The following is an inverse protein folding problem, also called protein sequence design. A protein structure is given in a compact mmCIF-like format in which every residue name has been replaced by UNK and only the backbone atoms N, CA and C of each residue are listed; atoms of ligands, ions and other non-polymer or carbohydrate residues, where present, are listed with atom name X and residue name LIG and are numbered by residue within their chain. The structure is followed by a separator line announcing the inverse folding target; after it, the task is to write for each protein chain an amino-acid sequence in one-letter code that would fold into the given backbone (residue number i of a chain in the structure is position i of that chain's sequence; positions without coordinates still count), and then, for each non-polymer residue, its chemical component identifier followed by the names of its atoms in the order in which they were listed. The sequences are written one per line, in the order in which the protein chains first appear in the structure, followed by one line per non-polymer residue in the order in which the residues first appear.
data_IF_318898551396
#
_entry.id   IF_318898551396
#
_cell.length_a   1.000
_cell.length_b   1.000
_cell.length_c   1.000
_cell.angle_alpha   90.00
_cell.angle_beta   90.00
_cell.angle_gamma   90.00
#
_symmetry.space_group_name_H-M   'P 1'
#
loop_
_entity.id
_entity.type
_entity.pdbx_description
1 polymer ?
#
# COMPACT_ATOMS: atom_id res chain seq x y z
N UNK A 1 -4.36 13.07 9.33
CA UNK A 1 -2.62 14.16 9.00
C UNK A 1 -1.91 12.86 7.84
N UNK A 2 -1.50 14.06 7.00
CA UNK A 2 -1.07 13.25 5.45
C UNK A 2 0.52 13.64 6.09
N UNK A 3 1.27 12.32 6.29
CA UNK A 3 2.76 12.31 6.60
C UNK A 3 3.48 12.47 5.11
N UNK A 4 4.33 13.31 4.31
CA UNK A 4 4.74 13.10 3.01
C UNK A 4 6.10 12.06 3.22
N UNK A 5 6.52 11.64 4.22
CA UNK A 5 7.44 10.47 4.45
C UNK A 5 6.59 9.21 4.26
N UNK A 6 5.78 8.86 4.51
CA UNK A 6 4.69 7.96 4.41
C UNK A 6 3.95 7.56 2.65
N UNK A 7 4.36 6.48 2.41
CA UNK A 7 4.19 6.31 0.67
C UNK A 7 2.97 5.32 0.17
N UNK A 8 2.26 5.11 -0.79
CA UNK A 8 1.46 4.23 -1.07
C UNK A 8 1.88 3.17 -1.76
N UNK A 9 3.04 2.31 -1.27
CA UNK A 9 3.36 1.41 -1.72
C UNK A 9 2.98 -0.22 -1.47
N UNK A 10 3.00 -0.97 -2.17
CA UNK A 10 2.14 -2.21 -1.99
C UNK A 10 1.90 -2.82 -0.52
N UNK A 11 1.24 -3.32 -0.15
CA UNK A 11 0.92 -3.14 1.33
C UNK A 11 -0.09 -2.05 2.20
N UNK A 12 0.54 -0.75 1.81
CA UNK A 12 0.66 -0.11 2.56
C UNK A 12 -1.32 0.24 2.99
N UNK A 13 -1.27 0.37 4.32
CA UNK A 13 -2.87 0.47 5.06
C UNK A 13 -3.09 2.23 5.05
N UNK A 14 -4.11 2.57 4.25
CA UNK A 14 -4.81 3.89 4.44
C UNK A 14 -6.16 4.33 4.33
N UNK A 15 -6.25 5.05 4.91
CA UNK A 15 -7.20 6.18 5.33
C UNK A 15 -7.99 6.24 3.95
N UNK A 16 -9.30 6.06 3.51
CA UNK A 16 -10.13 6.44 2.31
C UNK A 16 -11.00 8.17 2.61
N UNK A 17 -10.34 9.06 1.52
CA UNK A 17 -11.39 9.94 1.31
C UNK A 17 -12.15 9.85 0.42
N UNK A 18 -13.54 10.26 0.99
CA UNK A 18 -14.50 10.86 -0.22
C UNK A 18 -14.23 11.46 -1.27
N UNK A 19 -14.48 11.23 -1.81
CA UNK A 19 -14.17 12.33 -3.30
C UNK A 19 -15.12 13.31 -3.07
N UNK A 20 -14.91 14.78 -3.00
CA UNK A 20 -15.88 15.77 -3.26
C UNK A 20 -16.13 16.33 -2.12
N UNK A 21 -15.76 16.32 -0.81
CA UNK A 21 -15.72 17.21 0.88
C UNK A 21 -13.97 17.35 1.03
N UNK A 22 -14.45 18.47 2.19
CA UNK A 22 -13.76 19.08 2.58
C UNK A 22 -12.85 18.16 3.37
N UNK A 23 -11.60 17.94 3.49
CA UNK A 23 -10.85 16.76 3.80
C UNK A 23 -10.72 16.58 5.66
N UNK A 24 -12.04 17.07 5.92
CA UNK A 24 -12.02 18.06 7.59
C UNK A 24 -12.98 16.72 8.31
N UNK A 25 -11.98 15.17 8.17
CA UNK A 25 -12.39 14.26 8.76
C UNK A 25 -12.67 12.74 8.16
N UNK A 26 -11.93 12.05 8.46
CA UNK A 26 -11.69 10.16 8.17
C UNK A 26 -12.98 9.70 8.43
N UNK A 27 -13.69 9.17 7.63
CA UNK A 27 -14.91 8.20 7.88
C UNK A 27 -14.11 7.04 8.43
N UNK A 28 -14.68 5.81 8.76
CA UNK A 28 -14.04 4.89 9.12
C UNK A 28 -13.59 3.95 7.88
N UNK A 29 -13.79 4.40 6.63
CA UNK A 29 -13.52 3.20 5.46
C UNK A 29 -11.97 3.19 5.21
N UNK A 30 -11.34 2.52 5.42
CA UNK A 30 -10.01 2.30 4.84
C UNK A 30 -9.66 0.88 3.43
N UNK A 31 -8.66 1.39 2.76
CA UNK A 31 -8.08 -0.09 2.01
C UNK A 31 -6.37 -0.31 2.34
N UNK A 32 -6.13 -1.29 1.80
CA UNK A 32 -4.71 -1.88 1.76
C UNK A 32 -4.04 -1.52 0.01
N UNK A 33 -3.35 -1.21 -0.01
CA UNK A 33 -2.95 -1.02 -1.90
C UNK A 33 -2.46 -2.85 -2.17
N UNK A 34 -2.86 -2.86 -3.06
CA UNK A 34 -2.79 -4.29 -3.84
C UNK A 34 -2.39 -3.49 -5.31
N UNK A 35 -1.03 -4.10 -5.57
CA UNK A 35 -0.16 -3.86 -6.79
C UNK A 35 0.85 -4.31 -6.82
N UNK A 36 1.13 -4.90 -8.15
CA UNK A 36 2.42 -5.38 -8.47
C UNK A 36 3.56 -5.16 -8.53
N UNK A 37 4.46 -5.92 -8.31
CA UNK A 37 6.12 -5.81 -8.64
C UNK A 37 6.01 -5.08 -10.54
N UNK A 38 6.40 -4.37 -10.24
CA UNK A 38 6.72 -3.50 -11.88
C UNK A 38 5.68 -2.71 -12.53
N UNK A 39 4.90 -2.21 -11.63
CA UNK A 39 3.20 -1.53 -11.47
C UNK A 39 3.76 0.22 -11.80
N UNK A 40 4.45 0.23 -11.79
CA UNK A 40 5.41 1.55 -11.30
C UNK A 40 6.19 1.60 -12.81
N UNK A 41 5.86 1.79 -13.92
CA UNK A 41 6.96 1.65 -14.93
C UNK A 41 7.86 2.76 -15.34
N UNK A 42 8.54 2.55 -16.26
CA UNK A 42 9.84 3.34 -16.63
C UNK A 42 9.29 5.31 -16.75
N UNK A 43 8.09 4.81 -17.20
CA UNK A 43 7.60 6.80 -17.63
C UNK A 43 6.91 7.40 -16.39
N UNK A 44 6.17 6.46 -15.11
CA UNK A 44 6.11 6.53 -14.28
C UNK A 44 7.16 6.88 -13.42
N UNK A 45 8.60 6.59 -13.59
CA UNK A 45 9.70 6.19 -12.69
C UNK A 45 10.17 7.73 -12.89
N UNK A 46 10.28 8.09 -14.45
CA UNK A 46 10.46 9.06 -14.88
C UNK A 46 9.61 10.44 -14.24
N UNK A 47 8.19 10.37 -14.05
CA UNK A 47 7.88 11.40 -13.95
C UNK A 47 7.80 11.63 -12.54
N UNK A 48 7.58 10.72 -11.60
CA UNK A 48 8.13 10.54 -9.59
C UNK A 48 9.33 11.67 -9.64
N UNK A 49 10.68 11.47 -10.50
CA UNK A 49 11.91 12.24 -10.27
C UNK A 49 11.46 13.87 -10.86
N UNK A 50 10.63 13.67 -11.33
CA UNK A 50 10.53 14.87 -12.19
C UNK A 50 9.66 15.81 -10.89
N UNK A 51 8.91 14.84 -10.11
CA UNK A 51 7.91 15.20 -9.01
C UNK A 51 8.30 15.45 -7.89
N UNK A 52 9.82 15.37 -7.79
CA UNK A 52 10.68 15.64 -6.16
C UNK A 52 10.84 14.43 -5.51
N UNK A 53 10.57 12.93 -5.63
CA UNK A 53 10.83 11.99 -5.38
C UNK A 53 12.26 11.49 -5.36
N UNK A 54 12.77 10.78 -3.95
CA UNK A 54 14.13 10.44 -4.24
C UNK A 54 14.32 9.43 -4.97
N UNK A 55 15.46 9.14 -5.58
CA UNK A 55 15.56 7.78 -5.96
C UNK A 55 15.35 6.43 -5.85
N UNK A 56 15.69 6.60 -4.10
CA UNK A 56 15.17 5.41 -2.76
C UNK A 56 13.85 5.21 -3.09
N UNK A 57 13.14 6.56 -3.25
CA UNK A 57 11.69 6.41 -3.24
C UNK A 57 11.16 5.05 -4.60
N UNK A 58 11.83 6.09 -5.68
CA UNK A 58 11.47 5.56 -6.97
C UNK A 58 11.99 4.23 -7.02
N UNK A 59 13.15 3.41 -6.54
CA UNK A 59 13.22 2.47 -6.58
C UNK A 59 12.29 1.46 -5.83
N UNK A 60 12.30 1.80 -4.39
CA UNK A 60 11.22 0.82 -3.92
C UNK A 60 9.72 1.07 -4.75
N UNK A 61 9.43 1.77 -4.99
CA UNK A 61 7.87 1.81 -6.08
C UNK A 61 8.15 0.95 -7.03
N UNK A 62 9.62 1.24 -7.92
CA UNK A 62 9.82 -0.29 -9.02
C UNK A 62 10.08 -1.74 -8.36
N UNK A 63 10.26 -1.51 -7.41
CA UNK A 63 10.61 -3.24 -6.65
C UNK A 63 9.31 -3.57 -6.17
N UNK A 64 8.81 -2.90 -5.40
CA UNK A 64 7.32 -3.34 -4.28
C UNK A 64 6.01 -3.15 -5.26
N UNK A 65 5.85 -2.21 -5.98
CA UNK A 65 4.56 -1.47 -6.35
C UNK A 65 4.12 -0.20 -6.27
N UNK A 66 2.95 -0.36 -6.10
CA UNK A 66 2.04 0.81 -5.40
C UNK A 66 1.23 2.29 -6.30
N UNK A 67 1.15 2.97 -5.23
CA UNK A 67 0.22 3.82 -6.11
C UNK A 67 0.32 5.73 -5.72
N UNK A 68 1.55 5.89 -6.77
CA UNK A 68 2.14 7.29 -6.05
C UNK A 68 1.19 8.04 -6.51
N UNK A 69 0.24 7.86 -7.33
CA UNK A 69 -0.75 9.12 -7.33
C UNK A 69 -1.49 9.61 -5.94
N UNK A 70 -1.60 8.66 -4.97
CA UNK A 70 -2.23 9.01 -3.96
C UNK A 70 -1.22 9.49 -2.72
N UNK A 71 -0.54 9.59 -3.12
CA UNK A 71 1.05 10.25 -2.18
C UNK A 71 0.42 11.62 -1.88
N UNK A 72 0.22 12.03 -0.73
CA UNK A 72 0.01 13.41 -0.38
C UNK A 72 -1.54 13.87 -0.65
N UNK A 73 -2.12 12.77 -0.78
CA UNK A 73 -3.49 12.85 -0.70
C UNK A 73 -4.54 11.31 0.43
N UNK A 74 -3.73 10.76 0.48
CA UNK A 74 -4.10 9.46 1.21
C UNK A 74 -3.56 10.12 2.45
N UNK A 75 -4.00 9.19 3.34
CA UNK A 75 -2.91 9.32 5.19
C UNK A 75 -2.79 7.64 4.89
N UNK A 76 -1.31 7.40 4.80
CA UNK A 76 -0.90 6.55 5.01
C UNK A 76 -0.95 6.17 6.62
N UNK A 77 -1.37 5.05 7.48
CA UNK A 77 -1.07 4.79 9.10
C UNK A 77 -0.59 3.62 9.64
N UNK A 78 -0.49 2.27 8.16
CA UNK A 78 0.22 1.13 8.52
C UNK A 78 0.40 0.41 6.93
N UNK A 79 1.00 -0.51 7.60
CA UNK A 79 1.66 -1.53 6.58
C UNK A 79 1.28 -2.80 6.80
N UNK A 80 1.43 -3.75 5.86
CA UNK A 80 1.28 -5.14 5.80
C UNK A 80 2.51 -5.69 6.18
N UNK A 81 2.96 -6.39 7.06
CA UNK A 81 4.42 -7.10 7.44
C UNK A 81 4.18 -8.77 7.16
N UNK A 82 3.20 -9.22 6.90
CA UNK A 82 2.71 -10.87 7.07
C UNK A 82 1.65 -11.06 6.29
N UNK A 83 0.96 -11.72 4.84
CA UNK A 83 -0.18 -12.08 4.66
C UNK A 83 -0.53 -11.18 3.45
N UNK A 84 0.47 -10.61 2.97
CA UNK A 84 0.59 -10.23 1.06
C UNK A 84 -0.80 -11.14 0.80
N UNK A 85 -0.87 -12.34 0.46
CA UNK A 85 -1.46 -13.28 -0.38
C UNK A 85 -2.70 -13.05 -0.19
N UNK A 86 -3.38 -12.61 1.38
CA UNK A 86 -4.49 -13.02 1.76
C UNK A 86 -5.37 -11.83 0.96
N UNK A 87 -4.56 -10.28 0.59
CA UNK A 87 -4.68 -9.13 0.36
C UNK A 87 -5.17 -9.27 -1.54
N UNK A 88 -4.31 -10.11 -2.36
CA UNK A 88 -3.95 -10.36 -3.68
C UNK A 88 -5.75 -11.46 -3.59
N UNK A 89 -5.55 -12.53 -2.54
CA UNK A 89 -7.10 -12.87 -2.78
C UNK A 89 -8.34 -12.31 -3.02
N UNK A 90 -8.61 -11.41 -1.71
CA UNK A 90 -9.33 -10.45 -1.54
C UNK A 90 -9.54 -9.43 -3.37
N UNK A 91 -8.19 -8.97 -3.78
CA UNK A 91 -8.56 -8.11 -4.43
C UNK A 91 -9.15 -8.91 -5.85
N UNK A 92 -8.63 -10.74 -5.64
CA UNK A 92 -9.29 -11.27 -6.96
C UNK A 92 -10.98 -11.73 -6.88
N UNK A 93 -11.36 -12.10 -5.86
CA UNK A 93 -12.85 -12.08 -5.84
C UNK A 93 -13.23 -11.78 -6.92
N UNK A 94 -14.69 -11.93 -7.50
CA UNK A 94 -15.44 -11.92 -8.39
C UNK A 94 -16.55 -10.64 -7.81
N UNK A 95 -16.43 -9.83 -8.68
CA UNK A 95 -17.58 -8.91 -8.39
C UNK A 95 -18.79 -8.36 -9.16
N UNK A 96 -19.65 -8.02 -8.68
CA UNK A 96 -20.87 -7.64 -9.60
C UNK A 96 -20.66 -6.85 -10.32
N UNK A 97 -20.68 -7.05 -11.88
CA UNK A 97 -21.02 -5.78 -13.01
C UNK A 97 -22.24 -5.08 -12.50
N UNK A 98 -22.24 -3.85 -12.15
CA UNK A 98 -23.56 -3.30 -12.35
C UNK A 98 -23.81 -2.74 -13.77
N UNK A 99 -25.42 -2.97 -13.79
CA UNK A 99 -25.75 -2.80 -15.61
C UNK A 99 -25.55 -1.16 -15.48
N UNK A 100 -25.61 -0.08 -14.33
CA UNK A 100 -25.29 0.84 -14.86
C UNK A 100 -23.66 1.48 -14.52
N UNK A 101 -23.00 0.64 -14.33
CA UNK A 101 -21.69 0.81 -14.11
C UNK A 101 -21.20 1.26 -12.70
N UNK A 102 -22.06 1.68 -11.92
CA UNK A 102 -21.75 2.41 -10.71
C UNK A 102 -21.37 1.88 -9.29
N UNK A 103 -21.22 0.29 -9.63
CA UNK A 103 -20.53 0.13 -8.43
C UNK A 103 -20.14 -1.61 -8.72
N UNK A 104 -19.12 -1.59 -9.63
CA UNK A 104 -18.07 -2.72 -10.01
C UNK A 104 -17.57 -3.53 -8.47
N UNK A 105 -17.47 -2.95 -7.85
CA UNK A 105 -16.29 -3.01 -6.88
C UNK A 105 -16.86 -4.13 -5.53
N UNK A 106 -18.36 -4.19 -5.54
CA UNK A 106 -18.63 -5.12 -4.26
C UNK A 106 -18.53 -6.43 -5.43
N UNK A 107 -18.04 -7.37 -3.75
CA UNK A 107 -18.26 -8.90 -4.15
C UNK A 107 -19.81 -9.51 -4.81
N UNK A 108 -19.45 -10.85 -5.95
CA UNK A 108 -20.78 -11.39 -5.99
C UNK A 108 -21.76 -11.50 -5.10
N UNK A 109 -21.04 -12.08 -3.81
CA UNK A 109 -21.62 -13.04 -3.15
C UNK A 109 -21.38 -12.19 -1.72
N UNK A 110 -22.05 -11.88 -1.24
CA UNK A 110 -21.88 -10.80 0.06
C UNK A 110 -20.96 -11.60 1.07
N UNK A 111 -20.97 -12.98 1.12
CA UNK A 111 -20.54 -13.86 2.11
C UNK A 111 -19.21 -14.19 1.57
N UNK A 112 -18.64 -14.28 0.36
CA UNK A 112 -17.39 -14.01 0.12
C UNK A 112 -15.90 -13.40 1.03
N UNK A 113 -16.64 -12.29 1.15
CA UNK A 113 -15.67 -11.42 1.79
C UNK A 113 -16.45 -10.58 3.43
N UNK A 114 -15.96 -11.15 4.42
CA UNK A 114 -16.41 -10.86 5.69
C UNK A 114 -15.44 -10.48 6.90
N UNK A 115 -15.26 -9.74 7.58
CA UNK A 115 -13.93 -9.27 8.28
C UNK A 115 -14.83 -10.25 10.04
N UNK A 116 -14.71 -10.98 10.36
CA UNK A 116 -15.48 -11.60 11.55
C UNK A 116 -14.93 -11.14 12.70
N UNK A 117 -13.62 -10.94 13.00
CA UNK A 117 -13.37 -9.91 14.02
C UNK A 117 -11.94 -9.27 13.99
N UNK A 118 -11.59 -8.38 14.74
CA UNK A 118 -10.20 -7.44 14.58
C UNK A 118 -9.47 -7.64 15.87
N UNK A 119 -8.37 -7.87 15.81
CA UNK A 119 -7.60 -7.87 16.99
C UNK A 119 -6.59 -6.89 17.42
N UNK A 120 -6.19 -6.10 17.83
CA UNK A 120 -5.58 -5.14 18.15
C UNK A 120 -4.43 -6.03 19.31
N UNK A 121 -2.81 -6.17 18.73
CA UNK A 121 -2.20 -6.54 19.52
C UNK A 121 -0.43 -5.44 19.45
N UNK A 122 0.10 -5.64 20.66
CA UNK A 122 1.48 -4.72 20.06
C UNK A 122 2.22 -5.57 18.89
N UNK A 123 2.89 -4.88 18.02
CA UNK A 123 3.38 -5.91 17.34
C UNK A 123 4.83 -6.18 18.01
N UNK A 124 4.71 -8.20 17.66
CA UNK A 124 5.88 -8.79 18.34
C UNK A 124 7.19 -8.50 17.19
N UNK A 125 7.46 -7.96 16.24
CA UNK A 125 8.69 -7.78 15.62
C UNK A 125 9.67 -7.09 15.99
N UNK A 126 10.86 -7.06 15.24
CA UNK A 126 11.67 -5.55 15.64
C UNK A 126 11.12 -4.54 15.27
N UNK A 127 11.79 -3.74 15.96
CA UNK A 127 11.78 -1.92 15.54
C UNK A 127 11.90 -1.33 14.58
N UNK A 128 11.73 -0.59 14.47
CA UNK A 128 12.00 -0.43 13.20
C UNK A 128 13.89 0.06 12.96
N UNK A 129 14.20 0.15 14.11
CA UNK A 129 16.08 0.96 14.39
C UNK A 129 16.68 -0.73 14.15
N UNK A 130 16.07 -1.68 14.90
CA UNK A 130 16.29 -3.28 14.73
C UNK A 130 16.50 -3.74 13.11
N UNK A 131 15.03 -3.25 12.32
CA UNK A 131 14.70 -3.55 10.85
C UNK A 131 16.40 -2.78 10.19
N UNK A 132 16.17 -1.51 10.06
CA UNK A 132 17.35 -0.91 9.57
C UNK A 132 18.94 -1.33 9.68
N UNK A 133 18.94 -2.10 11.41
CA UNK A 133 20.56 -2.30 11.24
C UNK A 133 20.73 -3.70 10.69
N UNK A 134 19.11 -4.59 10.65
CA UNK A 134 19.30 -6.19 9.74
C UNK A 134 19.62 -5.91 8.11
N UNK A 135 18.78 -4.89 7.76
CA UNK A 135 19.44 -4.09 6.39
C UNK A 135 20.99 -4.09 5.72
N UNK A 136 21.28 -2.97 7.33
CA UNK A 136 22.64 -2.53 6.53
C UNK A 136 23.47 -3.79 6.51
N UNK A 137 23.22 -4.67 7.39
CA UNK A 137 24.54 -5.91 7.57
C UNK A 137 23.89 -7.02 6.56
N UNK A 138 22.95 -6.99 6.02
CA UNK A 138 22.67 -7.58 4.59
C UNK A 138 23.12 -7.08 3.31
N UNK A 139 23.23 -5.87 3.23
CA UNK A 139 24.41 -5.11 2.07
C UNK A 139 25.37 -5.38 2.25
N UNK A 140 26.13 -5.28 3.47
CA UNK A 140 27.62 -5.73 3.58
C UNK A 140 27.98 -6.70 3.20
N UNK A 141 27.07 -8.15 3.58
CA UNK A 141 27.46 -9.23 3.35
C UNK A 141 27.35 -9.47 2.03
N UNK A 142 26.15 -8.89 1.67
CA UNK A 142 26.66 -9.38 -0.32
C UNK A 142 27.48 -8.36 -0.89
N UNK A 143 28.03 -7.34 -0.31
CA UNK A 143 29.09 -6.81 -1.06
C UNK A 143 30.50 -7.07 -0.97
N UNK A 144 30.56 -8.02 0.41
CA UNK A 144 31.99 -8.85 1.12
C UNK A 144 31.93 -10.12 -0.09
N UNK A 145 30.90 -10.69 -1.17
CA UNK A 145 31.77 -11.64 -1.81
C UNK A 145 31.67 -11.33 -3.32
N UNK A 146 32.07 -9.83 -3.48
CA UNK A 146 32.57 -9.71 -5.15
C UNK A 146 34.10 -9.71 -5.29
#
# INVERSE_FOLDING_TARGET
EVDPGLKHYAGALCAAFATGGERTGGNSQFYFVQALPDSVDEAQQQALAQNGYTQEQIDAYAAAGGLPYLDNTDTVFGQVYEGMNVVDKLAGVKTIDSEDGADTCRPFDSGDVTIEHITIAAYPGPTTEELAAQWAAEVDDENAVG
#
